data_IF_843961792882
#
_entry.id   IF_843961792882
#
_cell.length_a   1.000
_cell.length_b   1.000
_cell.length_c   1.000
_cell.angle_alpha   90.00
_cell.angle_beta   90.00
_cell.angle_gamma   90.00
#
_symmetry.space_group_name_H-M   'P 1'
#
loop_
_entity.id
_entity.type
_entity.pdbx_description
1 polymer ?
#
# COMPACT_ATOMS: atom_id res chain seq x y z
N UNK A 1 -15.45 -17.44 3.60
CA UNK A 1 -14.63 -17.49 2.70
C UNK A 1 -14.16 -19.04 2.72
N UNK A 2 -14.26 -19.78 1.53
CA UNK A 2 -13.65 -21.14 1.54
C UNK A 2 -12.71 -21.25 1.75
N UNK A 3 -11.78 -22.25 2.08
CA UNK A 3 -10.79 -22.72 2.65
C UNK A 3 -9.81 -22.50 1.18
N UNK A 4 -8.85 -22.31 0.69
CA UNK A 4 -7.72 -22.10 -0.24
C UNK A 4 -7.34 -23.53 0.02
N UNK A 5 -7.86 -24.67 -1.25
CA UNK A 5 -7.73 -25.86 -0.98
C UNK A 5 -6.41 -26.43 -0.75
N UNK A 6 -6.19 -27.30 0.12
CA UNK A 6 -4.78 -27.92 0.56
C UNK A 6 -4.39 -28.42 -0.77
N UNK A 7 -3.31 -28.08 -1.21
CA UNK A 7 -2.70 -28.73 -2.92
C UNK A 7 -1.87 -27.29 -3.81
N UNK A 8 -2.28 -26.09 -3.15
CA UNK A 8 -1.83 -25.07 -4.03
C UNK A 8 -0.53 -24.98 -3.85
N UNK A 9 0.36 -24.98 -4.69
CA UNK A 9 2.14 -24.70 -4.99
C UNK A 9 2.34 -23.46 -3.87
N UNK A 10 1.77 -22.36 -4.17
CA UNK A 10 1.80 -21.16 -3.41
C UNK A 10 1.18 -20.96 -2.05
N UNK A 11 1.52 -20.69 -0.91
CA UNK A 11 0.31 -20.61 0.00
C UNK A 11 -0.19 -18.73 0.56
N UNK A 12 1.03 -17.92 0.26
CA UNK A 12 0.41 -16.74 0.31
C UNK A 12 1.40 -15.69 -0.21
N UNK A 13 1.20 -14.53 -0.92
CA UNK A 13 2.17 -13.27 -1.24
C UNK A 13 3.17 -13.23 0.16
N UNK A 14 4.40 -13.31 0.11
CA UNK A 14 4.88 -13.57 1.22
C UNK A 14 5.43 -12.00 1.53
N UNK A 15 6.10 -11.05 0.28
CA UNK A 15 6.32 -9.92 0.29
C UNK A 15 6.40 -9.25 -0.68
N UNK A 16 6.30 -7.37 -0.39
CA UNK A 16 6.50 -6.87 -1.99
C UNK A 16 7.89 -6.29 -1.70
N UNK A 17 8.75 -6.30 -2.77
CA UNK A 17 10.05 -5.61 -3.00
C UNK A 17 10.21 -4.59 -4.02
N UNK A 18 10.04 -3.03 -3.59
CA UNK A 18 10.31 -1.78 -4.02
C UNK A 18 11.65 -1.12 -4.54
N UNK A 19 11.99 -1.09 -5.42
CA UNK A 19 13.50 0.24 -5.87
C UNK A 19 12.99 1.57 -5.56
N UNK A 20 13.60 2.21 -4.89
CA UNK A 20 13.63 3.60 -4.46
C UNK A 20 14.42 4.04 -4.74
N UNK A 21 14.52 5.52 -4.45
CA UNK A 21 15.92 6.21 -4.86
C UNK A 21 16.35 7.01 -3.72
N UNK A 22 15.85 6.68 -2.17
CA UNK A 22 16.16 7.02 -1.29
C UNK A 22 15.68 5.76 0.18
N UNK A 23 16.72 5.32 0.48
CA UNK A 23 15.86 3.90 1.41
C UNK A 23 15.68 4.58 2.64
N UNK A 24 15.92 5.85 3.05
CA UNK A 24 15.85 6.29 4.40
C UNK A 24 14.66 6.77 4.39
N UNK A 25 14.46 7.74 3.23
CA UNK A 25 13.37 8.70 3.29
C UNK A 25 12.42 7.26 3.08
N UNK A 26 12.37 6.73 1.64
CA UNK A 26 11.26 5.56 1.74
C UNK A 26 10.75 4.60 3.17
N UNK A 27 12.04 4.54 3.98
CA UNK A 27 11.73 3.72 5.72
C UNK A 27 10.87 4.59 6.63
N UNK A 28 11.40 5.94 6.37
CA UNK A 28 10.57 6.78 7.19
C UNK A 28 9.38 6.83 6.56
N UNK A 29 8.71 6.73 5.77
CA UNK A 29 7.17 6.94 4.99
C UNK A 29 6.42 6.16 5.36
N UNK A 30 7.25 4.68 4.98
CA UNK A 30 6.22 2.67 5.16
C UNK A 30 5.81 3.12 6.71
N UNK A 31 6.93 3.50 7.91
CA UNK A 31 7.28 3.29 9.11
C UNK A 31 6.30 4.10 9.82
N UNK A 32 5.87 5.73 9.61
CA UNK A 32 5.51 6.65 10.00
C UNK A 32 3.26 6.17 9.22
N UNK A 33 3.64 6.17 8.25
CA UNK A 33 1.99 6.10 6.98
C UNK A 33 1.64 4.54 7.80
N UNK A 34 2.33 3.44 7.77
CA UNK A 34 1.92 2.15 7.65
C UNK A 34 2.34 1.20 8.76
N UNK A 35 2.89 2.01 9.64
CA UNK A 35 3.28 1.66 10.94
C UNK A 35 4.28 0.19 11.05
N UNK A 36 4.85 0.20 9.96
CA UNK A 36 5.94 -1.16 9.84
C UNK A 36 7.09 -0.76 10.82
N UNK A 37 7.49 -1.68 11.48
CA UNK A 37 8.46 -1.69 11.76
C UNK A 37 9.83 -2.21 11.16
N UNK A 38 11.31 -1.73 11.36
CA UNK A 38 12.31 -2.11 10.26
C UNK A 38 12.97 -3.59 11.31
N UNK A 39 12.99 -4.73 9.91
CA UNK A 39 13.56 -5.83 11.04
C UNK A 39 14.96 -5.72 10.83
N UNK A 40 15.53 -5.21 9.33
CA UNK A 40 16.98 -5.61 9.12
C UNK A 40 17.47 -4.61 8.28
N UNK A 41 18.36 -3.89 8.53
CA UNK A 41 19.16 -2.85 7.51
C UNK A 41 20.49 -3.33 7.07
N UNK A 42 20.67 -3.62 5.59
CA UNK A 42 22.08 -3.76 5.38
C UNK A 42 22.06 -2.90 3.39
N UNK A 43 23.38 -2.76 4.12
CA UNK A 43 24.15 -1.27 2.77
C UNK A 43 22.44 -0.77 2.28
N UNK A 44 22.23 -0.80 1.19
CA UNK A 44 20.80 -0.27 0.19
C UNK A 44 20.04 -1.14 0.61
N UNK A 45 19.40 -1.56 1.33
CA UNK A 45 18.52 -2.54 1.57
C UNK A 45 18.13 -2.24 2.87
N UNK A 46 16.73 -2.09 2.83
CA UNK A 46 15.48 -1.95 3.87
C UNK A 46 14.54 -3.42 4.40
N UNK A 47 14.33 -3.76 5.35
CA UNK A 47 13.07 -4.96 5.55
C UNK A 47 12.44 -4.70 6.78
N UNK A 48 11.57 -4.58 6.55
CA UNK A 48 9.93 -3.85 7.05
C UNK A 48 8.72 -4.88 7.24
N UNK A 49 8.36 -5.06 8.44
CA UNK A 49 7.32 -5.80 8.85
C UNK A 49 6.07 -5.33 10.00
N UNK A 50 4.84 -5.99 10.11
CA UNK A 50 3.89 -5.90 10.80
C UNK A 50 4.32 -6.60 12.33
N UNK A 51 5.56 -7.59 12.03
CA UNK A 51 5.82 -8.07 13.40
C UNK A 51 5.60 -9.92 13.04
N UNK A 52 5.19 -10.16 12.03
CA UNK A 52 4.57 -11.95 12.04
C UNK A 52 5.50 -12.53 10.93
N UNK A 53 6.06 -12.02 10.40
CA UNK A 53 7.15 -12.33 9.11
C UNK A 53 8.52 -11.58 9.35
N UNK A 54 9.58 -12.06 8.68
CA UNK A 54 10.92 -11.01 8.96
C UNK A 54 10.48 -10.25 8.04
N UNK A 55 10.00 -10.06 7.08
CA UNK A 55 9.60 -8.53 6.58
C UNK A 55 8.11 -8.87 5.50
N UNK A 56 7.55 -7.72 5.05
CA UNK A 56 6.09 -7.49 4.46
C UNK A 56 6.62 -6.78 3.18
N UNK A 57 7.47 -6.26 3.51
CA UNK A 57 8.26 -4.77 2.81
C UNK A 57 9.91 -4.90 2.67
N UNK A 58 9.94 -5.29 1.63
CA UNK A 58 11.60 -4.83 1.40
C UNK A 58 11.87 -3.54 0.48
N UNK A 59 12.61 -3.02 1.13
CA UNK A 59 13.14 -1.81 -0.15
C UNK A 59 14.63 -1.69 -0.29
N UNK A 60 14.97 -1.38 -1.62
CA UNK A 60 16.83 -0.76 -2.10
C UNK A 60 16.36 0.22 -2.77
N UNK A 61 17.67 1.12 -2.13
CA UNK A 61 17.86 2.23 -2.48
C UNK A 61 18.67 2.51 -3.73
N UNK A 62 18.13 2.11 -5.04
CA UNK A 62 19.38 2.34 -6.34
C UNK A 62 19.73 3.74 -6.50
N UNK A 63 19.41 5.07 -6.04
CA UNK A 63 20.36 6.59 -6.08
C UNK A 63 19.34 6.93 -7.35
N UNK A 64 19.46 7.95 -7.57
CA UNK A 64 18.68 9.01 -8.23
C UNK A 64 19.49 8.67 -9.57
N UNK A 65 20.52 8.42 -9.80
CA UNK A 65 21.26 8.53 -10.71
C UNK A 65 21.12 7.12 -11.45
N UNK A 66 20.80 5.91 -10.95
CA UNK A 66 20.15 5.30 -11.59
C UNK A 66 18.76 4.80 -12.00
N UNK A 67 17.98 5.80 -12.24
CA UNK A 67 16.50 5.93 -12.24
C UNK A 67 16.94 5.94 -13.57
N UNK A 68 15.96 5.28 -14.51
CA UNK A 68 16.20 5.40 -16.06
C UNK A 68 14.93 6.22 -16.42
N UNK A 69 15.18 7.39 -17.06
CA UNK A 69 14.21 8.56 -17.13
C UNK A 69 13.11 8.15 -18.55
N UNK A 70 13.09 6.89 -19.27
CA UNK A 70 12.44 6.40 -19.83
C UNK A 70 10.66 5.41 -18.81
N UNK A 71 11.09 5.93 -17.33
CA UNK A 71 9.63 5.25 -17.11
C UNK A 71 8.93 6.34 -17.06
N UNK A 72 7.34 5.69 -17.25
CA UNK A 72 6.88 7.05 -17.74
C UNK A 72 5.84 7.43 -16.38
N UNK A 73 5.61 8.79 -16.51
CA UNK A 73 4.91 9.51 -15.59
C UNK A 73 3.81 8.73 -15.15
N UNK A 74 3.06 7.99 -15.86
CA UNK A 74 1.50 7.52 -15.43
C UNK A 74 1.79 6.28 -15.55
N UNK A 75 1.79 5.68 -13.68
CA UNK A 75 1.78 3.82 -13.74
C UNK A 75 0.47 3.53 -14.36
N UNK A 76 -1.03 4.99 -14.52
CA UNK A 76 -2.47 4.12 -14.60
C UNK A 76 -2.27 3.90 -16.04
N UNK A 77 -1.23 4.14 -16.92
CA UNK A 77 -1.44 4.19 -18.95
C UNK A 77 -1.33 2.75 -18.30
N UNK A 78 -1.32 2.75 -19.72
CA UNK A 78 -1.56 1.40 -20.48
C UNK A 78 -0.59 0.69 -20.68
N UNK A 79 -0.23 0.47 -19.46
CA UNK A 79 1.79 -0.60 -18.99
C UNK A 79 0.97 -1.88 -18.37
N UNK A 80 1.58 -2.71 -18.41
CA UNK A 80 1.90 -4.20 -17.65
C UNK A 80 3.01 -3.98 -16.66
N UNK A 81 2.25 -3.97 -15.47
CA UNK A 81 3.42 -4.08 -14.43
C UNK A 81 2.56 -3.59 -13.25
N UNK A 82 3.07 -3.39 -12.05
CA UNK A 82 2.66 -3.42 -10.58
C UNK A 82 1.96 -1.83 -10.50
N UNK A 83 0.43 -2.25 -10.82
CA UNK A 83 -0.43 -0.82 -10.65
C UNK A 83 -0.35 0.00 -9.11
N UNK A 84 -0.18 -0.97 -7.99
CA UNK A 84 -0.38 -0.34 -6.44
C UNK A 84 0.08 -1.75 -5.51
N UNK A 85 0.45 -1.62 -4.13
CA UNK A 85 0.66 -2.29 -3.38
C UNK A 85 -0.44 -2.12 -2.25
N UNK A 86 -1.75 -3.14 -1.72
CA UNK A 86 -2.85 -2.31 -1.01
C UNK A 86 -2.54 -3.23 0.30
N UNK A 87 -2.54 -2.27 1.75
CA UNK A 87 -3.03 -2.77 2.73
C UNK A 87 -3.85 -2.38 3.53
N UNK A 88 -4.51 -2.84 4.25
CA UNK A 88 -5.99 -3.69 5.10
C UNK A 88 -5.79 -2.96 6.31
N UNK A 89 -6.66 -2.32 6.34
CA UNK A 89 -6.50 -1.21 8.33
C UNK A 89 -8.09 -2.33 8.67
N UNK A 90 -8.01 -2.42 10.16
CA UNK A 90 -9.23 -3.33 10.51
C UNK A 90 -10.22 -2.45 11.62
N UNK A 91 -10.13 -1.13 11.18
CA UNK A 91 -11.39 0.05 11.88
C UNK A 91 -11.31 1.02 10.63
N UNK A 92 -12.59 1.28 10.46
CA UNK A 92 -12.69 3.08 10.43
C UNK A 92 -11.91 4.04 11.08
N UNK A 93 -11.89 4.12 12.20
CA UNK A 93 -10.79 4.60 12.99
C UNK A 93 -9.31 4.76 12.25
N UNK A 94 -8.87 3.71 12.29
CA UNK A 94 -7.42 3.34 11.73
C UNK A 94 -7.05 3.67 10.05
N UNK A 95 -8.48 4.18 9.10
CA UNK A 95 -8.27 4.63 8.40
C UNK A 95 -8.46 6.25 8.18
N UNK A 96 -9.23 6.32 9.30
CA UNK A 96 -9.16 7.74 9.41
C UNK A 96 -7.43 8.41 9.97
N UNK A 97 -6.98 7.98 10.91
CA UNK A 97 -6.21 8.43 11.27
C UNK A 97 -4.39 7.92 10.02
N UNK A 98 -4.54 7.41 9.22
CA UNK A 98 -3.90 6.89 8.15
C UNK A 98 -4.05 8.23 6.84
N UNK A 99 -5.27 8.49 7.09
CA UNK A 99 -5.71 9.64 6.27
C UNK A 99 -5.33 11.20 6.80
N UNK A 100 -5.00 11.02 8.23
CA UNK A 100 -4.60 12.42 8.86
C UNK A 100 -2.99 12.79 8.78
N UNK A 101 -2.51 10.85 9.21
CA UNK A 101 -1.16 11.30 8.79
C UNK A 101 -0.63 11.48 7.08
N UNK A 102 -1.32 11.02 6.34
CA UNK A 102 -1.01 11.07 5.19
C UNK A 102 -1.15 12.96 5.19
N UNK A 103 -1.86 13.64 5.21
CA UNK A 103 -2.57 15.09 5.14
C UNK A 103 -0.79 15.36 5.90
N UNK A 104 -0.74 15.53 7.16
CA UNK A 104 0.21 15.95 7.90
C UNK A 104 1.57 15.92 7.05
N UNK A 105 2.08 14.89 6.12
CA UNK A 105 2.84 14.95 5.00
C UNK A 105 2.88 15.50 4.01
N UNK A 106 1.49 16.26 3.90
CA UNK A 106 0.96 16.93 2.84
C UNK A 106 1.00 15.82 1.32
N UNK A 107 0.60 14.87 1.52
CA UNK A 107 0.42 13.52 0.32
C UNK A 107 -0.81 14.02 -0.32
N UNK A 108 -0.62 14.01 -1.04
CA UNK A 108 -1.93 13.59 -2.31
C UNK A 108 -3.02 12.52 -1.97
N UNK A 109 -4.44 12.55 -1.93
CA UNK A 109 -5.01 11.27 -1.38
C UNK A 109 -6.09 11.69 -1.94
N UNK A 110 -6.50 10.08 -2.59
CA UNK A 110 -7.63 10.10 -3.51
C UNK A 110 -8.52 8.64 -2.52
N UNK A 111 -9.65 9.52 -1.93
CA UNK A 111 -10.63 8.34 -1.36
C UNK A 111 -11.47 8.41 -2.22
N UNK A 112 -11.54 6.87 -2.07
CA UNK A 112 -13.03 5.88 -3.35
C UNK A 112 -13.68 4.70 -2.24
N UNK A 113 -15.07 5.48 -2.16
CA UNK A 113 -15.81 4.01 -1.59
C UNK A 113 -16.32 3.04 -2.73
N UNK A 114 -15.14 1.82 -2.97
CA UNK A 114 -15.77 1.09 -3.76
C UNK A 114 -17.07 -0.37 -3.74
N UNK A 115 -18.00 0.42 -2.49
CA UNK A 115 -18.88 -0.95 -2.26
C UNK A 115 -18.37 -1.63 -0.80
N UNK A 116 -17.28 -2.32 -1.56
CA UNK A 116 -16.76 -3.74 -1.29
C UNK A 116 -15.53 -3.71 -0.15
N UNK A 117 -14.93 -2.22 -0.14
CA UNK A 117 -13.98 -1.18 0.57
C UNK A 117 -14.62 0.26 0.51
N UNK A 118 -13.89 0.52 1.60
CA UNK A 118 -13.19 2.05 1.82
C UNK A 118 -11.51 2.32 1.37
N UNK A 119 -11.16 3.06 0.24
CA UNK A 119 -9.59 3.08 0.40
C UNK A 119 -9.21 4.42 0.24
N UNK A 120 -7.82 4.77 0.71
CA UNK A 120 -7.01 5.59 0.24
C UNK A 120 -6.17 5.30 -0.46
N UNK A 121 -6.18 6.13 -1.88
CA UNK A 121 -4.98 5.51 -2.63
C UNK A 121 -4.19 6.99 -2.80
N UNK A 122 -2.31 6.96 -2.93
CA UNK A 122 -1.81 7.82 -2.36
C UNK A 122 -0.61 7.32 -3.20
N UNK A 123 0.60 7.72 -3.70
CA UNK A 123 2.23 7.78 -3.74
C UNK A 123 3.08 7.81 -2.75
N UNK A 124 4.09 6.59 -2.69
CA UNK A 124 4.98 7.23 -1.77
C UNK A 124 6.03 7.91 -2.71
N UNK A 125 6.93 8.64 -2.03
CA UNK A 125 7.62 9.59 -2.40
C UNK A 125 8.51 9.35 -4.09
N UNK A 126 8.53 7.73 -4.09
CA UNK A 126 9.54 7.59 -5.34
C UNK A 126 7.92 8.01 -6.85
N UNK A 127 6.86 7.49 -6.14
CA UNK A 127 5.54 7.65 -7.24
C UNK A 127 5.23 5.94 -7.19
N UNK A 128 6.05 5.18 -6.36
CA UNK A 128 5.36 3.92 -6.10
C UNK A 128 3.35 3.82 -5.78
N UNK A 129 2.40 3.34 -6.08
CA UNK A 129 1.21 2.82 -5.88
C UNK A 129 1.18 2.62 -4.64
N UNK A 130 0.28 3.14 -3.79
CA UNK A 130 -0.19 2.72 -2.29
C UNK A 130 -1.80 3.31 -2.45
N UNK A 131 -2.27 1.61 -1.46
CA UNK A 131 -3.48 1.46 -1.20
C UNK A 131 -3.53 1.15 0.15
N UNK A 132 -4.08 1.83 1.10
CA UNK A 132 -5.28 1.69 2.65
C UNK A 132 -6.66 1.54 2.05
N UNK A 133 -6.81 0.70 3.05
CA UNK A 133 -8.57 0.03 3.12
C UNK A 133 -8.47 -0.41 3.67
N UNK A 134 -9.84 -0.16 3.90
CA UNK A 134 -11.25 -1.29 5.19
C UNK A 134 -12.10 -1.59 4.25
N UNK A 135 -11.34 -3.40 4.32
CA UNK A 135 -12.94 -4.13 4.00
C UNK A 135 -14.79 -3.53 4.75
N UNK A 136 -15.33 -3.44 3.73
CA UNK A 136 -16.75 -3.29 4.44
C UNK A 136 -17.59 -4.63 4.06
N UNK A 137 -17.34 -5.41 3.72
CA UNK A 137 -18.08 -6.57 2.89
C UNK A 137 -19.12 -6.71 3.85
N UNK A 138 -18.72 -7.32 4.81
CA UNK A 138 -19.70 -7.96 5.64
C UNK A 138 -20.43 -6.91 6.58
N UNK A 139 -20.31 -5.86 6.89
CA UNK A 139 -20.51 -4.79 7.32
C UNK A 139 -22.26 -4.27 6.49
N UNK A 140 -21.73 -4.41 4.95
CA UNK A 140 -22.66 -4.08 3.94
C UNK A 140 -23.75 -4.83 3.39
N UNK A 141 -23.07 -6.78 3.84
CA UNK A 141 -23.88 -7.31 3.25
C UNK A 141 -23.50 -7.53 2.02
N UNK A 142 -22.32 -7.01 0.87
CA UNK A 142 -21.87 -7.37 -0.63
C UNK A 142 -21.02 -8.40 -0.61
N UNK A 143 -20.83 -9.00 -1.15
CA UNK A 143 -19.60 -9.61 -1.71
C UNK A 143 -18.52 -9.21 -2.85
N UNK A 144 -19.59 -8.93 -3.66
CA UNK A 144 -19.12 -8.43 -5.08
C UNK A 144 -18.99 -6.92 -5.56
N UNK A 145 -17.86 -6.34 -5.58
CA UNK A 145 -17.55 -5.13 -6.46
C UNK A 145 -19.02 -4.92 -7.75
N UNK A 146 -19.28 -3.77 -7.72
CA UNK A 146 -20.50 -3.91 -8.96
C UNK A 146 -19.87 -2.55 -9.81
N UNK A 147 -18.97 -2.33 -9.67
CA UNK A 147 -18.14 -1.25 -10.43
C UNK A 147 -18.17 0.20 -9.90
N UNK A 148 -18.95 0.06 -8.37
CA UNK A 148 -18.81 0.90 -7.60
C UNK A 148 -17.76 2.14 -7.31
N UNK A 149 -17.03 3.41 -7.93
CA UNK A 149 -16.09 4.21 -7.01
C UNK A 149 -16.69 5.45 -6.82
N UNK A 150 -17.04 5.74 -5.99
CA UNK A 150 -17.66 7.17 -5.74
C UNK A 150 -16.69 7.93 -4.17
N UNK A 151 -16.63 9.08 -4.69
CA UNK A 151 -15.56 9.66 -3.68
C UNK A 151 -16.07 9.67 -2.10
N UNK A 152 -15.40 9.66 -1.09
CA UNK A 152 -15.69 9.71 0.21
C UNK A 152 -14.86 10.93 1.25
N UNK A 153 -15.31 11.70 2.22
CA UNK A 153 -14.85 12.18 2.63
C UNK A 153 -14.09 11.06 4.15
N UNK A 154 -12.83 10.88 4.33
CA UNK A 154 -12.63 10.19 5.54
C UNK A 154 -12.27 10.34 6.94
N UNK A 155 -12.66 11.71 6.71
CA UNK A 155 -12.53 12.54 8.27
C UNK A 155 -14.18 12.11 9.11
N UNK A 156 -15.43 11.81 7.80
CA UNK A 156 -16.31 11.49 8.11
C UNK A 156 -16.95 10.09 8.52
N UNK A 157 -16.03 9.13 8.44
CA UNK A 157 -16.65 7.79 9.12
C UNK A 157 -16.41 7.52 10.41
#
# INVERSE_FOLDING_TARGET
>A
FGAVGRGMPADHLGHVHLKVTDVDRAVAFYRDVLGLAVTERFDRYAFLSFGEHHHDLALQGIGAEEVDDGVPADPRGPRVGLYHSAWEVDSAAELRATAERLGEREVAVSPVDNGVSKALYFEDPDGNGVEVYLDTREQRDIEQWNGRNERFDPFSI
#
